data_IF_587274987401
#
_entry.id   IF_587274987401
#
_cell.length_a   1.000
_cell.length_b   1.000
_cell.length_c   1.000
_cell.angle_alpha   90.00
_cell.angle_beta   90.00
_cell.angle_gamma   90.00
#
_symmetry.space_group_name_H-M   'P 1'
#
loop_
_entity.id
_entity.type
_entity.pdbx_description
1 polymer ?
#
# COMPACT_ATOMS: atom_id res chain seq x y z
N UNK A 1 -8.45 1.12 -16.20
CA UNK A 1 -8.27 2.47 -15.16
C UNK A 1 -8.34 2.12 -14.05
N UNK A 2 -8.23 0.92 -13.52
CA UNK A 2 -8.47 0.70 -11.80
C UNK A 2 -6.97 0.40 -11.44
N UNK A 3 -6.22 -0.69 -12.42
CA UNK A 3 -5.05 -0.51 -12.34
C UNK A 3 -4.21 0.51 -12.40
N UNK A 4 -3.93 1.27 -13.68
CA UNK A 4 -3.07 2.35 -13.30
C UNK A 4 -3.60 3.70 -12.14
N UNK A 5 -4.37 3.27 -11.48
CA UNK A 5 -4.65 4.24 -10.44
C UNK A 5 -4.27 3.60 -9.18
N UNK A 6 -4.14 2.33 -9.34
CA UNK A 6 -3.35 1.26 -7.99
C UNK A 6 -1.93 2.03 -8.05
N UNK A 7 -1.15 1.98 -8.95
CA UNK A 7 0.12 2.33 -9.29
C UNK A 7 0.48 3.59 -9.06
N UNK A 8 -0.20 4.33 -9.62
CA UNK A 8 -0.42 5.68 -8.98
C UNK A 8 -0.42 5.87 -7.98
N UNK A 9 -1.57 5.42 -7.10
CA UNK A 9 -1.46 5.86 -5.78
C UNK A 9 -0.26 5.12 -4.92
N UNK A 10 0.39 4.22 -5.36
CA UNK A 10 1.48 3.09 -4.46
C UNK A 10 2.89 3.87 -4.70
N UNK A 11 2.86 5.10 -6.04
CA UNK A 11 4.09 6.09 -6.62
C UNK A 11 4.21 7.30 -5.22
N UNK A 12 2.66 7.41 -5.15
CA UNK A 12 2.34 8.77 -4.82
C UNK A 12 2.42 8.20 -2.73
N UNK A 13 2.38 7.18 -2.16
CA UNK A 13 2.66 6.51 -0.85
C UNK A 13 3.51 7.00 -0.86
N UNK A 14 5.12 6.24 -1.88
CA UNK A 14 6.02 6.51 -1.48
C UNK A 14 6.76 7.19 -1.27
N UNK A 15 6.48 8.41 -2.34
CA UNK A 15 7.00 9.98 -2.71
C UNK A 15 6.67 10.48 -1.31
N UNK A 16 4.99 10.17 -0.73
CA UNK A 16 4.99 11.03 1.03
C UNK A 16 5.81 10.38 1.94
N UNK A 17 6.27 9.23 2.32
CA UNK A 17 6.76 8.15 2.92
C UNK A 17 8.46 8.44 2.64
N UNK A 18 8.99 9.11 1.37
CA UNK A 18 10.23 9.30 1.16
C UNK A 18 10.36 10.92 1.32
N UNK A 19 9.33 11.66 1.75
CA UNK A 19 9.55 13.37 1.88
C UNK A 19 9.61 13.24 3.32
N UNK A 20 9.34 12.68 4.37
CA UNK A 20 9.03 12.56 5.63
C UNK A 20 10.87 12.04 6.52
N UNK A 21 11.34 12.99 6.57
CA UNK A 21 12.50 12.41 7.21
C UNK A 21 12.66 11.33 8.45
N UNK A 22 11.53 11.14 8.55
CA UNK A 22 11.41 10.96 10.22
C UNK A 22 10.33 9.13 9.98
N UNK A 23 11.08 8.45 8.93
CA UNK A 23 10.08 7.24 8.70
C UNK A 23 10.55 6.36 9.31
N UNK A 24 9.70 5.41 10.17
CA UNK A 24 10.19 3.98 10.29
C UNK A 24 10.97 3.30 9.68
N UNK A 25 12.07 2.82 9.86
CA UNK A 25 12.67 1.55 9.04
C UNK A 25 11.70 0.22 8.67
N UNK A 26 10.87 -0.06 9.74
CA UNK A 26 10.10 -0.67 9.69
C UNK A 26 8.65 -0.75 8.59
N UNK A 27 7.90 1.01 8.81
CA UNK A 27 7.46 1.40 8.06
C UNK A 27 7.87 1.23 6.30
N UNK A 28 9.30 1.43 6.19
CA UNK A 28 9.89 1.27 4.39
C UNK A 28 9.76 -0.57 4.24
N UNK A 29 10.64 -0.92 4.88
CA UNK A 29 10.28 -2.79 4.49
C UNK A 29 8.99 -3.03 4.53
N UNK A 30 8.06 -2.57 5.74
CA UNK A 30 6.17 -2.77 5.18
C UNK A 30 5.61 -2.44 3.80
N UNK A 31 6.01 -1.06 3.54
CA UNK A 31 5.62 -0.42 2.40
C UNK A 31 6.45 -1.33 0.79
N UNK A 32 7.83 -1.94 1.05
CA UNK A 32 7.89 -3.07 0.11
C UNK A 32 7.36 -4.02 0.03
N UNK A 33 7.32 -4.75 0.94
CA UNK A 33 6.32 -6.25 0.81
C UNK A 33 4.96 -5.44 0.40
N UNK A 34 4.46 -4.70 1.14
CA UNK A 34 2.84 -3.87 0.29
C UNK A 34 3.03 -3.98 -1.32
N UNK A 35 4.06 -2.97 -1.69
CA UNK A 35 4.42 -2.80 -3.09
C UNK A 35 4.31 -4.07 -4.06
N UNK A 36 5.64 -5.17 -3.57
CA UNK A 36 5.47 -6.22 -4.32
C UNK A 36 4.08 -7.00 -3.39
N UNK A 37 3.32 -7.25 -2.92
CA UNK A 37 1.94 -8.04 -2.86
C UNK A 37 1.33 -7.32 -3.99
N UNK A 38 1.01 -5.69 -4.23
CA UNK A 38 0.39 -5.11 -4.89
C UNK A 38 0.07 -5.62 -6.04
N UNK A 39 1.58 -5.48 -6.78
CA UNK A 39 2.23 -5.55 -8.17
C UNK A 39 1.79 -7.69 -8.14
N UNK A 40 2.19 -8.26 -7.57
CA UNK A 40 1.92 -9.75 -7.50
C UNK A 40 0.25 -9.89 -8.26
N UNK A 41 -0.31 -9.15 -7.44
CA UNK A 41 -2.10 -9.40 -7.05
C UNK A 41 -2.35 -9.09 -8.54
N UNK A 42 -1.77 -7.74 -9.27
CA UNK A 42 -2.44 -7.08 -10.71
C UNK A 42 -1.83 -7.98 -11.55
N UNK A 43 -0.69 -8.58 -11.22
CA UNK A 43 -0.02 -9.29 -12.20
C UNK A 43 -0.71 -10.85 -12.40
N UNK A 44 -1.54 -11.28 -11.47
CA UNK A 44 -2.55 -12.37 -11.74
C UNK A 44 -1.56 -13.65 -11.41
N UNK A 45 -0.92 -13.61 -10.62
CA UNK A 45 0.10 -14.72 -10.55
C UNK A 45 -0.01 -15.82 -9.02
N UNK A 46 -1.40 -15.08 -8.39
CA UNK A 46 -1.58 -16.52 -7.08
C UNK A 46 -2.93 -15.91 -6.63
N UNK A 47 -3.35 -16.54 -6.44
CA UNK A 47 -4.61 -16.74 -5.92
C UNK A 47 -4.50 -16.79 -4.24
N UNK A 48 -3.32 -16.60 -3.73
CA UNK A 48 -2.94 -17.03 -2.14
C UNK A 48 -2.56 -15.68 -1.60
N UNK A 49 -1.99 -14.85 -2.15
CA UNK A 49 -1.03 -13.89 -1.55
C UNK A 49 -2.60 -12.73 -0.64
N UNK A 50 -3.71 -12.97 -1.30
CA UNK A 50 -4.95 -11.81 -1.07
C UNK A 50 -4.82 -11.53 0.43
N UNK A 51 -4.99 -12.27 1.26
CA UNK A 51 -5.15 -12.04 2.37
C UNK A 51 -3.73 -11.65 3.33
N UNK A 52 -2.30 -11.75 2.67
CA UNK A 52 -1.09 -10.97 3.24
C UNK A 52 -1.04 -9.65 3.39
N UNK A 53 -1.74 -9.16 1.32
CA UNK A 53 -1.85 -7.60 1.44
C UNK A 53 -2.36 -7.27 2.07
N UNK A 54 -3.54 -7.58 2.29
CA UNK A 54 -4.56 -6.65 3.49
C UNK A 54 -3.92 -6.80 4.21
N UNK A 55 -3.81 -7.67 4.98
CA UNK A 55 -2.82 -7.81 6.68
C UNK A 55 -1.38 -6.46 6.69
N UNK A 56 -0.68 -6.87 5.47
CA UNK A 56 -0.34 -5.25 5.01
C UNK A 56 -0.44 -4.26 5.18
N UNK A 57 -1.65 -3.76 4.54
CA UNK A 57 -2.16 -2.75 4.12
C UNK A 57 -2.76 -2.06 5.71
N UNK A 58 -3.11 -3.30 6.37
CA UNK A 58 -3.34 -2.64 8.23
C UNK A 58 -2.41 -2.31 8.73
N UNK A 59 -1.54 -2.84 8.93
CA UNK A 59 -0.45 -2.59 9.59
C UNK A 59 0.55 -1.49 9.11
N UNK A 60 0.63 -0.98 7.70
CA UNK A 60 0.80 0.28 7.13
C UNK A 60 -0.10 1.33 7.82
N UNK A 61 -1.65 0.93 7.49
CA UNK A 61 -2.60 1.87 8.05
C UNK A 61 -2.24 2.69 9.59
N UNK A 62 -1.80 1.28 10.38
CA UNK A 62 -1.35 1.50 12.19
C UNK A 62 -0.83 2.25 12.46
N UNK A 63 0.30 2.56 11.44
CA UNK A 63 2.05 3.09 11.11
C UNK A 63 1.72 4.72 10.65
N UNK A 64 0.71 4.67 9.44
CA UNK A 64 1.00 5.85 9.15
C UNK A 64 -0.25 6.89 9.48
N UNK A 65 -1.20 6.25 10.49
CA UNK A 65 -2.29 7.01 11.51
C UNK A 65 -1.45 7.86 12.19
N UNK A 66 -0.43 7.64 13.49
CA UNK A 66 0.46 8.10 14.16
C UNK A 66 1.20 8.90 13.95
N UNK A 67 1.82 9.31 12.08
CA UNK A 67 2.77 9.39 12.09
C UNK A 67 3.00 10.35 10.33
N UNK A 68 1.79 9.63 9.51
CA UNK A 68 1.92 10.08 8.33
C UNK A 68 0.36 10.23 7.91
N UNK A 69 -0.27 11.40 8.00
CA UNK A 69 -1.96 11.04 8.04
C UNK A 69 -2.28 11.43 6.65
N UNK A 70 -1.56 12.11 5.72
CA UNK A 70 -1.43 12.28 4.19
C UNK A 70 -1.24 10.21 3.59
N UNK A 71 -0.07 9.44 4.35
CA UNK A 71 -0.07 8.32 3.28
C UNK A 71 -1.26 7.47 4.05
N UNK A 72 -1.71 7.50 5.13
CA UNK A 72 -2.79 6.81 5.72
C UNK A 72 -4.18 7.54 4.66
N UNK A 73 -4.13 8.31 4.34
CA UNK A 73 -5.30 8.52 3.16
C UNK A 73 -5.08 7.91 1.51
N UNK A 74 -3.64 7.87 1.48
CA UNK A 74 -3.26 7.83 -0.44
C UNK A 74 -3.24 5.64 0.16
N UNK A 75 -2.86 5.06 1.30
CA UNK A 75 -3.49 3.92 1.72
C UNK A 75 -4.67 3.46 1.82
N UNK A 76 -5.49 4.24 2.35
CA UNK A 76 -6.97 3.74 2.19
C UNK A 76 -7.82 4.01 0.94
N UNK A 77 -7.88 5.25 -0.16
CA UNK A 77 -8.09 5.02 -1.16
C UNK A 77 -7.45 3.38 -1.99
N UNK A 78 -5.98 3.38 -1.44
CA UNK A 78 -5.54 2.32 -2.37
C UNK A 78 -6.30 0.93 -2.35
N UNK A 79 -6.10 0.61 -0.72
CA UNK A 79 -7.26 -0.52 -0.15
C UNK A 79 -8.96 -0.46 -0.96
N UNK A 80 -9.50 0.46 -0.96
CA UNK A 80 -10.75 0.83 -2.04
C UNK A 80 -10.53 0.40 -3.30
N UNK A 81 -9.77 0.96 -3.98
CA UNK A 81 -9.24 0.59 -5.26
C UNK A 81 -9.13 -1.03 -5.71
N UNK A 82 -8.16 -1.55 -4.50
CA UNK A 82 -7.99 -2.83 -4.77
C UNK A 82 -9.57 -3.71 -4.13
N UNK A 83 -10.14 -3.31 -3.42
CA UNK A 83 -11.56 -4.36 -3.36
C UNK A 83 -12.21 -4.01 -4.62
N UNK A 84 -12.74 -2.76 -5.06
CA UNK A 84 -12.80 -2.64 -6.89
C UNK A 84 -12.52 -3.75 -7.86
N UNK A 85 -11.17 -4.16 -7.24
CA UNK A 85 -10.63 -5.20 -8.57
C UNK A 85 -11.40 -6.62 -7.87
N UNK A 86 -11.77 -6.39 -6.76
CA UNK A 86 -12.32 -7.88 -6.94
C UNK A 86 -11.17 -8.74 -5.62
N UNK A 87 -10.24 -7.82 -5.20
CA UNK A 87 -9.26 -8.29 -4.65
C UNK A 87 -9.24 -8.05 -2.90
#
# INVERSE_FOLDING_TARGET
MSEQRVKQLLEELKLEVGRTENIDAKAIELLGKFETGIHQLINAQMNEQDNTVLDDAIALEASFAVSHPLAEKVLRELVNSLSKLGI
#
